data_IF_595446702460
#
_entry.id   IF_595446702460
#
_cell.length_a   1.000
_cell.length_b   1.000
_cell.length_c   1.000
_cell.angle_alpha   90.00
_cell.angle_beta   90.00
_cell.angle_gamma   90.00
#
_symmetry.space_group_name_H-M   'P 1'
#
loop_
_entity.id
_entity.type
_entity.pdbx_description
1 polymer ?
#
# COMPACT_ATOMS: atom_id res chain seq x y z
N UNK A 1 -10.31 1.90 -6.42
CA UNK A 1 -11.18 3.01 -5.47
C UNK A 1 -11.95 4.39 -6.10
N UNK A 2 -12.96 5.09 -5.64
CA UNK A 2 -13.75 5.88 -5.93
C UNK A 2 -13.90 7.38 -5.47
N UNK A 3 -13.52 8.53 -6.08
CA UNK A 3 -13.07 9.76 -5.14
C UNK A 3 -14.06 10.36 -5.10
N UNK A 4 -15.16 10.07 -5.70
CA UNK A 4 -16.10 11.39 -6.34
C UNK A 4 -16.51 11.94 -7.71
N UNK A 5 -15.38 11.65 -8.16
CA UNK A 5 -15.19 12.03 -9.93
C UNK A 5 -14.78 11.16 -10.66
N UNK A 6 -13.51 10.64 -10.16
CA UNK A 6 -13.21 9.78 -11.08
C UNK A 6 -13.01 8.65 -10.16
N UNK A 7 -12.46 6.93 -11.22
CA UNK A 7 -12.41 5.44 -10.08
C UNK A 7 -10.92 5.84 -10.51
N UNK A 8 -10.03 4.86 -9.78
CA UNK A 8 -9.02 4.79 -9.51
C UNK A 8 -8.49 3.11 -9.62
N UNK A 9 -8.28 2.57 -10.51
CA UNK A 9 -8.02 1.01 -10.29
C UNK A 9 -6.24 0.63 -10.32
N UNK A 10 -5.87 0.10 -9.31
CA UNK A 10 -4.61 -0.42 -9.68
C UNK A 10 -4.30 -1.62 -10.50
N UNK A 11 -3.33 -2.07 -11.03
CA UNK A 11 -2.84 -3.39 -11.61
C UNK A 11 -2.01 -3.66 -11.45
N UNK A 12 -1.49 -4.92 -10.50
CA UNK A 12 -0.47 -5.50 -10.34
C UNK A 12 0.18 -5.82 -11.29
N UNK A 13 -0.05 -6.54 -12.37
CA UNK A 13 0.77 -7.26 -13.78
C UNK A 13 1.43 -5.86 -14.32
N UNK A 14 0.66 -4.28 -14.59
CA UNK A 14 1.29 -3.70 -15.67
C UNK A 14 1.83 -2.67 -14.51
N UNK A 15 1.52 -2.78 -13.17
CA UNK A 15 2.45 -1.41 -12.12
C UNK A 15 2.08 -0.18 -12.32
N UNK A 16 0.94 -0.33 -12.47
CA UNK A 16 0.05 1.31 -13.04
C UNK A 16 -1.59 1.21 -12.57
N UNK A 17 -1.68 2.33 -12.22
CA UNK A 17 -3.22 2.66 -11.91
C UNK A 17 -3.47 3.54 -13.11
N UNK A 18 -4.78 2.98 -13.41
CA UNK A 18 -5.25 3.65 -14.38
C UNK A 18 -6.54 4.16 -13.90
N UNK A 19 -6.79 5.61 -14.33
CA UNK A 19 -7.96 6.53 -13.83
C UNK A 19 -8.82 6.60 -14.76
N UNK A 20 -10.36 6.26 -14.60
CA UNK A 20 -11.41 6.22 -15.63
C UNK A 20 -11.99 7.39 -15.00
N UNK A 21 -13.28 7.77 -15.98
CA UNK A 21 -14.19 8.27 -16.01
C UNK A 21 -15.35 7.87 -15.47
N UNK A 22 -16.69 8.75 -14.99
CA UNK A 22 -17.70 8.16 -14.45
C UNK A 22 -18.05 6.92 -15.59
N UNK A 23 -18.15 7.10 -17.00
CA UNK A 23 -18.32 6.09 -17.91
C UNK A 23 -17.41 4.82 -18.35
N UNK A 24 -16.58 4.63 -17.44
CA UNK A 24 -15.75 3.67 -17.60
C UNK A 24 -14.07 3.68 -18.73
N UNK A 25 -14.05 5.56 -19.12
CA UNK A 25 -12.85 5.53 -20.27
C UNK A 25 -12.12 6.00 -19.74
N UNK A 26 -10.76 4.94 -20.24
CA UNK A 26 -9.48 6.01 -19.65
C UNK A 26 -9.31 7.20 -19.50
N UNK A 27 -8.40 7.87 -18.96
CA UNK A 27 -8.43 9.20 -19.02
C UNK A 27 -6.81 9.67 -18.05
N UNK A 28 -6.27 8.64 -17.54
CA UNK A 28 -5.07 8.67 -17.12
C UNK A 28 -4.66 7.34 -17.21
N UNK A 29 -3.11 6.81 -17.12
CA UNK A 29 -2.63 5.98 -17.26
C UNK A 29 -1.20 6.38 -16.03
N UNK A 30 -1.09 6.37 -14.84
CA UNK A 30 0.13 6.81 -13.98
C UNK A 30 1.09 5.30 -13.26
N UNK A 31 1.89 5.61 -13.45
CA UNK A 31 3.00 4.64 -12.88
C UNK A 31 3.35 4.98 -11.61
N UNK A 32 2.87 4.79 -10.27
CA UNK A 32 2.93 5.10 -9.14
C UNK A 32 4.64 4.42 -8.74
N UNK A 33 5.42 3.74 -9.61
CA UNK A 33 6.47 2.88 -9.16
C UNK A 33 6.80 2.18 -8.50
N UNK A 34 5.87 1.43 -7.82
CA UNK A 34 5.65 0.29 -7.58
C UNK A 34 4.38 -0.64 -7.56
N UNK A 35 4.83 -1.81 -7.30
CA UNK A 35 3.44 -2.84 -7.59
C UNK A 35 2.37 -2.59 -6.80
N UNK A 36 1.28 -1.71 -7.12
CA UNK A 36 0.27 -1.12 -6.63
C UNK A 36 -0.46 -2.41 -7.03
N UNK A 37 -0.95 -2.98 -6.09
CA UNK A 37 -1.94 -4.14 -5.97
C UNK A 37 -3.18 -3.66 -5.54
N UNK A 38 -3.96 -2.37 -4.90
CA UNK A 38 -5.03 -1.93 -4.53
C UNK A 38 -4.89 -0.22 -4.27
N UNK A 39 -6.17 0.46 -4.42
CA UNK A 39 -5.92 1.82 -4.27
C UNK A 39 -6.82 2.02 -3.04
N UNK A 40 -6.69 2.98 -2.27
CA UNK A 40 -7.51 3.42 -1.26
C UNK A 40 -7.32 5.19 -1.50
N UNK A 41 -8.24 5.58 0.08
CA UNK A 41 -7.72 7.14 0.64
C UNK A 41 -7.80 7.49 2.09
N UNK A 42 -6.53 8.39 1.87
CA UNK A 42 -6.17 8.68 3.33
C UNK A 42 -6.64 9.50 4.27
N UNK A 43 -7.82 9.99 3.30
CA UNK A 43 -8.72 11.11 3.30
C UNK A 43 -8.48 12.44 2.96
N UNK A 44 -7.66 12.84 2.28
CA UNK A 44 -7.00 13.80 1.54
C UNK A 44 -6.67 13.58 0.03
N UNK A 45 -5.59 12.63 -0.33
CA UNK A 45 -5.02 11.88 -1.12
C UNK A 45 -5.35 10.33 -1.58
N UNK A 46 -6.13 10.39 -2.96
CA UNK A 46 -5.11 8.54 -3.61
C UNK A 46 -4.61 7.73 -3.29
N UNK A 47 -4.13 6.64 -2.79
CA UNK A 47 -2.87 6.05 -2.17
C UNK A 47 -2.97 4.87 -2.88
N UNK A 48 -1.74 4.46 -3.74
CA UNK A 48 -1.81 3.37 -3.81
C UNK A 48 -0.84 2.22 -2.98
N UNK A 49 -1.89 1.00 -2.36
CA UNK A 49 -0.83 -0.14 -1.90
C UNK A 49 -0.37 -0.95 -2.68
N UNK A 50 1.06 -0.81 -2.37
CA UNK A 50 1.69 -1.86 -2.69
C UNK A 50 2.78 -2.60 -2.22
N UNK A 51 2.06 -3.90 -1.98
CA UNK A 51 2.44 -5.33 -1.01
C UNK A 51 3.49 -5.89 -1.62
N UNK A 52 4.40 -5.72 -2.46
CA UNK A 52 5.53 -6.32 -3.54
C UNK A 52 6.68 -5.16 -2.78
N UNK A 53 6.35 -3.89 -2.41
CA UNK A 53 7.30 -2.98 -2.25
C UNK A 53 7.08 -2.64 -0.59
N UNK A 54 6.52 -3.23 0.26
CA UNK A 54 6.26 -2.67 1.53
C UNK A 54 5.96 -1.37 1.51
N UNK A 55 5.18 -0.20 0.57
CA UNK A 55 5.08 1.23 0.42
C UNK A 55 3.69 1.38 0.45
N UNK A 56 3.00 2.25 0.01
CA UNK A 56 2.08 3.03 0.31
C UNK A 56 2.76 4.15 -0.83
N UNK A 57 2.13 4.54 -2.21
CA UNK A 57 2.68 5.51 -2.49
C UNK A 57 1.11 6.33 -2.37
N UNK A 58 1.34 7.49 -1.83
CA UNK A 58 0.75 8.73 -2.06
C UNK A 58 0.47 9.84 -3.38
N UNK A 59 -0.50 9.60 -4.02
CA UNK A 59 -0.94 10.21 -5.39
C UNK A 59 -1.69 11.67 -5.37
N UNK A 60 -1.48 12.72 -6.21
CA UNK A 60 -2.60 13.45 -6.22
C UNK A 60 -3.44 13.43 -7.18
N UNK A 61 -4.45 14.29 -6.98
CA UNK A 61 -5.57 13.83 -7.63
C UNK A 61 -5.59 14.57 -9.02
N UNK A 62 -4.64 15.24 -9.81
CA UNK A 62 -3.98 15.38 -10.83
C UNK A 62 -2.92 14.68 -11.43
N UNK A 63 -2.84 13.19 -10.66
CA UNK A 63 -2.12 11.81 -10.48
C UNK A 63 -0.84 11.89 -10.60
N UNK A 64 0.22 12.88 -9.86
CA UNK A 64 1.30 12.78 -9.36
C UNK A 64 1.68 12.46 -8.54
N UNK A 65 2.71 11.60 -8.15
CA UNK A 65 3.45 11.11 -7.10
C UNK A 65 3.63 12.08 -6.21
N UNK A 66 2.94 11.96 -4.64
CA UNK A 66 3.29 13.34 -3.94
C UNK A 66 4.04 12.37 -2.72
N UNK A 67 4.00 11.62 -2.47
CA UNK A 67 5.34 10.54 -1.81
C UNK A 67 5.26 9.09 -1.64
N UNK A 68 5.95 8.21 -1.30
CA UNK A 68 6.36 6.78 -0.82
C UNK A 68 6.59 6.69 0.49
N UNK A 69 5.91 5.53 1.05
CA UNK A 69 5.66 5.29 2.64
C UNK A 69 6.05 3.99 2.60
N UNK A 70 7.09 3.50 3.44
CA UNK A 70 7.28 2.22 3.96
C UNK A 70 5.83 1.71 4.68
N UNK A 71 5.35 0.26 4.80
CA UNK A 71 4.43 0.29 5.45
C UNK A 71 4.58 -1.35 6.15
N UNK A 72 4.38 -1.79 6.98
CA UNK A 72 4.46 -3.02 7.59
C UNK A 72 2.97 -3.82 7.23
N UNK A 73 3.21 -4.39 6.92
CA UNK A 73 1.92 -5.56 5.83
C UNK A 73 0.44 -5.17 7.19
N UNK A 74 1.30 -6.29 8.47
CA UNK A 74 0.06 -6.20 9.49
C UNK A 74 1.02 -6.04 10.71
N UNK A 75 0.43 -5.52 12.00
CA UNK A 75 0.92 -5.84 12.96
C UNK A 75 -0.39 -6.00 14.29
N UNK A 76 0.02 -6.58 15.47
CA UNK A 76 -1.01 -6.84 16.20
C UNK A 76 0.00 -6.80 17.67
N UNK A 77 -0.73 -6.61 18.63
CA UNK A 77 0.36 -7.08 20.57
C UNK A 77 -0.34 -8.14 20.85
N UNK A 78 0.75 -8.82 22.17
CA UNK A 78 -0.47 -9.46 22.50
C UNK A 78 0.13 -8.88 24.33
N UNK A 79 0.37 -7.55 24.49
CA UNK A 79 -0.03 -7.05 25.78
C UNK A 79 1.77 -6.92 26.22
N UNK A 80 2.07 -7.35 25.56
CA UNK A 80 3.92 -6.96 26.01
C UNK A 80 4.98 -6.94 24.97
N UNK A 81 4.54 -7.36 23.72
CA UNK A 81 5.24 -7.57 22.57
C UNK A 81 4.30 -6.96 20.97
N UNK A 82 5.30 -6.63 20.14
CA UNK A 82 4.83 -6.41 19.10
C UNK A 82 4.63 -8.01 17.74
N UNK A 83 3.91 -8.16 17.29
CA UNK A 83 4.21 -9.34 16.35
C UNK A 83 4.08 -8.45 15.09
N UNK A 84 4.79 -8.39 14.14
CA UNK A 84 4.89 -8.05 13.07
C UNK A 84 4.65 -9.36 11.80
N UNK A 85 3.78 -9.33 10.58
CA UNK A 85 3.69 -10.48 9.99
C UNK A 85 4.47 -9.89 8.33
N UNK A 86 4.95 -10.75 7.89
CA UNK A 86 6.09 -10.39 6.84
C UNK A 86 5.72 -11.42 5.74
N UNK A 87 5.10 -11.31 5.06
CA UNK A 87 4.05 -12.18 3.92
C UNK A 87 5.27 -12.21 2.88
N UNK A 88 6.15 -11.82 2.50
CA UNK A 88 7.11 -11.39 1.37
C UNK A 88 8.13 -12.63 1.56
N UNK A 89 8.28 -13.05 3.05
CA UNK A 89 9.50 -13.86 4.06
C UNK A 89 8.66 -14.95 4.75
N UNK A 90 7.39 -15.13 4.12
CA UNK A 90 6.65 -16.12 4.88
C UNK A 90 6.71 -15.94 6.37
N UNK A 91 7.37 -14.96 6.85
CA UNK A 91 7.41 -15.04 8.51
C UNK A 91 7.11 -13.96 9.03
N UNK A 92 6.90 -14.29 10.68
CA UNK A 92 6.23 -13.70 11.73
C UNK A 92 7.34 -12.73 12.51
N UNK A 93 7.51 -11.76 12.42
CA UNK A 93 8.44 -10.75 13.51
C UNK A 93 8.26 -10.46 14.97
N UNK A 94 9.15 -10.79 16.28
CA UNK A 94 8.23 -10.50 17.58
C UNK A 94 9.59 -9.21 17.87
N UNK A 95 8.74 -8.34 18.23
CA UNK A 95 9.54 -6.87 18.49
C UNK A 95 9.10 -6.65 19.64
N UNK A 96 10.26 -6.22 20.73
CA UNK A 96 10.14 -5.73 21.99
C UNK A 96 9.71 -4.48 22.14
N UNK A 97 9.19 -3.98 23.58
CA UNK A 97 8.12 -2.42 22.93
C UNK A 97 9.36 -1.25 23.38
N UNK A 98 10.69 -1.56 23.14
CA UNK A 98 11.61 -0.48 23.05
C UNK A 98 12.22 -0.96 21.59
N UNK A 99 11.33 -1.32 20.94
CA UNK A 99 11.52 -1.90 19.08
C UNK A 99 13.00 -3.22 18.79
N UNK A 100 13.19 -3.57 19.74
CA UNK A 100 14.05 -4.72 19.97
C UNK A 100 13.65 -5.94 19.15
N UNK A 101 14.32 -6.97 18.18
CA UNK A 101 14.25 -7.93 17.69
C UNK A 101 14.20 -8.86 18.53
N UNK A 102 13.18 -9.53 19.09
CA UNK A 102 12.79 -10.69 19.61
C UNK A 102 12.50 -12.03 18.64
N UNK A 103 13.18 -11.77 17.66
CA UNK A 103 12.99 -13.17 16.74
C UNK A 103 11.85 -13.39 15.39
N UNK A 104 12.23 -13.61 14.52
CA UNK A 104 11.49 -14.28 13.18
C UNK A 104 11.60 -15.50 13.38
N UNK A 105 9.71 -15.71 12.85
CA UNK A 105 9.43 -17.44 12.81
C UNK A 105 8.60 -17.48 11.25
N UNK A 106 9.45 -18.58 10.64
CA UNK A 106 8.48 -19.03 9.98
C UNK A 106 6.81 -19.75 10.34
N UNK A 107 6.15 -19.58 9.22
CA UNK A 107 4.69 -19.50 8.95
C UNK A 107 3.80 -20.51 7.76
#
# INVERSE_FOLDING_TARGET
MFDGEKVWVASNTTHVATVLNKDWQPVAIIAPGSAAIDMFSDGEYPCGANAHADTVTKISVDGDVVGVYDVLIAFTSDGENIWVANWRENTLSKVGPDGADLGKFPV
#
